data_IF_424014315993
#
_entry.id   IF_424014315993
#
_cell.length_a   1.000
_cell.length_b   1.000
_cell.length_c   1.000
_cell.angle_alpha   90.00
_cell.angle_beta   90.00
_cell.angle_gamma   90.00
#
_symmetry.space_group_name_H-M   'P 1'
#
loop_
_entity.id
_entity.type
_entity.pdbx_description
1 polymer ?
#
# COMPACT_ATOMS: atom_id res chain seq x y z
N UNK A 1 33.46 7.74 -34.77
CA UNK A 1 32.31 8.04 -35.95
C UNK A 1 31.55 7.38 -35.00
N UNK A 2 29.91 7.76 -34.62
CA UNK A 2 29.10 7.01 -33.75
C UNK A 2 27.89 6.33 -35.30
N UNK A 3 28.24 5.11 -35.30
CA UNK A 3 27.31 4.27 -35.65
C UNK A 3 25.80 4.70 -35.80
N UNK A 4 25.07 5.04 -36.88
CA UNK A 4 23.74 5.02 -37.33
C UNK A 4 23.16 4.26 -36.27
N UNK A 5 23.30 2.68 -36.73
CA UNK A 5 22.16 2.03 -36.02
C UNK A 5 22.74 1.89 -34.57
N UNK A 6 23.72 1.94 -33.61
CA UNK A 6 23.60 2.07 -32.50
C UNK A 6 23.09 3.12 -31.55
N UNK A 7 23.05 4.53 -32.53
CA UNK A 7 22.13 6.28 -32.10
C UNK A 7 20.85 5.27 -32.29
N UNK A 8 20.34 4.87 -33.03
CA UNK A 8 19.09 3.99 -33.44
C UNK A 8 18.57 3.80 -32.16
N UNK A 9 19.45 2.54 -31.59
CA UNK A 9 18.79 1.34 -30.65
C UNK A 9 19.20 2.06 -29.54
N UNK A 10 19.92 2.89 -29.26
CA UNK A 10 19.87 3.80 -27.97
C UNK A 10 18.70 4.23 -27.95
N UNK A 11 18.18 5.62 -29.16
CA UNK A 11 16.64 5.78 -29.04
C UNK A 11 15.11 4.93 -28.74
N UNK A 12 15.57 3.87 -29.55
CA UNK A 12 14.77 2.73 -28.68
C UNK A 12 14.36 2.18 -27.59
N UNK A 13 15.64 2.03 -26.83
CA UNK A 13 15.77 1.71 -25.71
C UNK A 13 15.40 3.11 -24.65
N UNK A 14 15.94 3.71 -24.90
CA UNK A 14 15.27 5.24 -24.20
C UNK A 14 13.72 5.23 -24.38
N UNK A 15 13.17 4.81 -25.60
CA UNK A 15 12.00 5.02 -25.70
C UNK A 15 11.29 4.41 -24.62
N UNK A 16 11.69 2.92 -25.16
CA UNK A 16 10.91 1.47 -24.26
C UNK A 16 11.24 2.06 -22.43
N UNK A 17 12.58 2.70 -21.99
CA UNK A 17 12.62 3.50 -21.15
C UNK A 17 11.51 4.53 -20.22
N UNK A 18 11.10 5.44 -21.61
CA UNK A 18 10.44 6.17 -21.13
C UNK A 18 9.20 6.09 -20.41
N UNK A 19 8.19 4.98 -21.67
CA UNK A 19 7.25 4.30 -21.62
C UNK A 19 6.76 3.34 -20.02
N UNK A 20 7.93 2.44 -20.02
CA UNK A 20 7.95 1.80 -18.25
C UNK A 20 8.09 2.84 -17.39
N UNK A 21 8.75 4.03 -17.49
CA UNK A 21 8.30 5.13 -16.41
C UNK A 21 7.21 5.99 -16.47
N UNK A 22 6.79 5.71 -17.61
CA UNK A 22 5.10 6.72 -17.71
C UNK A 22 4.31 5.55 -16.85
N UNK A 23 4.38 4.33 -17.07
CA UNK A 23 3.48 3.60 -16.71
C UNK A 23 3.14 2.98 -15.16
N UNK A 24 4.95 3.37 -14.79
CA UNK A 24 4.90 3.27 -13.29
C UNK A 24 4.68 4.60 -12.20
N UNK A 25 4.67 5.75 -13.27
CA UNK A 25 4.00 7.03 -12.45
C UNK A 25 2.54 6.53 -12.49
N UNK A 26 2.61 5.88 -13.09
CA UNK A 26 0.47 5.92 -12.93
C UNK A 26 -0.08 4.84 -12.20
N UNK A 27 0.80 4.32 -11.63
CA UNK A 27 0.57 2.91 -11.12
C UNK A 27 0.46 3.64 -9.48
N UNK A 28 2.06 4.22 -9.41
CA UNK A 28 1.92 5.53 -7.94
C UNK A 28 1.07 6.33 -7.71
N UNK A 29 0.53 6.90 -8.98
CA UNK A 29 -0.60 8.00 -8.99
C UNK A 29 -1.91 7.09 -8.31
N UNK A 30 -2.35 6.27 -8.60
CA UNK A 30 -3.10 4.90 -8.43
C UNK A 30 -3.49 4.69 -6.74
N UNK A 31 -2.08 4.21 -6.63
CA UNK A 31 -1.87 4.13 -5.10
C UNK A 31 -1.73 5.29 -4.26
N UNK A 32 -1.43 6.80 -4.31
CA UNK A 32 -1.65 7.49 -3.77
C UNK A 32 -2.85 8.29 -3.59
N UNK A 33 -3.41 7.81 -4.36
CA UNK A 33 -5.18 8.35 -4.75
C UNK A 33 -5.69 7.49 -3.76
N UNK A 34 -5.31 5.67 -3.73
CA UNK A 34 -6.45 4.57 -3.05
C UNK A 34 -6.32 5.33 -1.45
N UNK A 35 -4.94 5.53 -1.43
CA UNK A 35 -4.39 5.46 0.09
C UNK A 35 -5.44 5.77 1.16
N UNK A 36 -5.38 6.83 1.00
CA UNK A 36 -6.34 7.95 2.06
C UNK A 36 -7.48 7.61 2.58
N UNK A 37 -8.44 6.78 2.02
CA UNK A 37 -9.61 6.04 2.23
C UNK A 37 -9.72 4.52 3.12
N UNK A 38 -8.45 4.26 2.08
CA UNK A 38 -8.20 2.75 2.87
C UNK A 38 -7.18 2.68 4.24
N UNK A 39 -6.57 4.09 4.30
CA UNK A 39 -6.15 4.34 5.93
C UNK A 39 -7.76 4.65 6.95
N UNK A 40 -8.68 5.48 5.99
CA UNK A 40 -10.00 5.64 6.74
C UNK A 40 -10.91 4.45 7.45
N UNK A 41 -10.98 3.44 6.10
CA UNK A 41 -11.60 2.08 6.26
C UNK A 41 -11.00 1.64 7.16
N UNK A 42 -9.70 1.41 7.30
CA UNK A 42 -8.61 0.15 8.59
C UNK A 42 -9.49 1.41 9.70
N UNK A 43 -9.36 2.78 10.13
CA UNK A 43 -9.63 3.24 11.42
C UNK A 43 -11.22 2.79 11.79
N UNK A 44 -11.41 3.40 10.75
CA UNK A 44 -13.30 2.95 11.06
C UNK A 44 -13.67 1.22 11.43
N UNK A 45 -12.46 0.19 11.22
CA UNK A 45 -12.79 -1.40 11.65
C UNK A 45 -12.18 -1.53 12.65
N UNK A 46 -11.20 -0.56 13.12
CA UNK A 46 -10.64 -0.77 14.39
C UNK A 46 -11.27 0.09 15.53
N UNK A 47 -11.99 1.01 15.38
CA UNK A 47 -13.25 1.63 16.14
C UNK A 47 -14.10 0.76 16.38
N UNK A 48 -15.08 0.25 15.34
CA UNK A 48 -15.93 -0.97 15.67
C UNK A 48 -15.39 -1.98 16.49
N UNK A 49 -14.31 -2.61 16.18
CA UNK A 49 -13.82 -3.84 16.99
C UNK A 49 -13.62 -3.21 18.50
N UNK A 50 -12.91 -2.06 18.66
CA UNK A 50 -12.71 -1.53 19.82
C UNK A 50 -13.90 -1.02 21.00
N UNK A 51 -14.29 -0.64 20.30
CA UNK A 51 -16.15 -0.42 20.78
C UNK A 51 -17.11 -1.14 20.75
N UNK A 52 -18.13 -0.83 20.36
CA UNK A 52 -19.38 -1.42 19.91
C UNK A 52 -19.65 -3.10 19.40
N UNK A 53 -18.09 -3.62 18.87
CA UNK A 53 -18.08 -4.70 18.25
C UNK A 53 -18.34 -6.04 19.31
N UNK A 54 -17.79 -5.91 20.26
CA UNK A 54 -18.85 -7.02 21.26
C UNK A 54 -19.87 -7.20 21.35
N UNK A 55 -20.56 -5.76 22.24
CA UNK A 55 -21.54 -5.71 22.73
C UNK A 55 -22.89 -5.68 21.56
N UNK A 56 -22.24 -5.35 19.94
CA UNK A 56 -23.10 -6.48 19.06
C UNK A 56 -23.20 -7.46 18.75
N UNK A 57 -22.22 -8.36 19.33
CA UNK A 57 -22.29 -9.53 18.91
C UNK A 57 -23.03 -10.50 19.75
N UNK A 58 -22.97 -9.63 21.24
CA UNK A 58 -23.09 -10.03 22.47
C UNK A 58 -24.99 -10.28 22.37
N UNK A 59 -25.75 -8.95 21.84
CA UNK A 59 -26.88 -8.41 21.55
C UNK A 59 -27.33 -9.54 20.74
N UNK A 60 -26.67 -9.51 19.66
CA UNK A 60 -27.19 -10.69 18.11
C UNK A 60 -27.66 -12.07 18.59
N UNK A 61 -26.41 -12.69 19.18
CA UNK A 61 -26.40 -14.13 19.91
C UNK A 61 -27.34 -14.16 20.95
N UNK A 62 -27.55 -12.90 21.78
CA UNK A 62 -28.64 -13.30 22.89
C UNK A 62 -29.88 -13.17 22.52
N UNK A 63 -30.46 -12.41 21.17
CA UNK A 63 -31.43 -12.80 20.84
C UNK A 63 -31.76 -13.54 19.80
N UNK A 64 -30.54 -14.54 19.08
CA UNK A 64 -30.89 -15.50 17.86
C UNK A 64 -29.15 -16.03 18.43
N UNK A 65 -29.51 -17.23 19.42
CA UNK A 65 -28.29 -18.49 19.66
C UNK A 65 -27.84 -18.79 18.35
N UNK A 66 -28.57 -18.99 17.72
CA UNK A 66 -27.63 -19.98 16.22
C UNK A 66 -28.04 -18.68 15.04
N UNK A 67 -28.08 -17.52 14.80
CA UNK A 67 -27.41 -16.48 14.24
C UNK A 67 -25.74 -16.80 13.43
N UNK A 68 -25.84 -16.73 12.47
CA UNK A 68 -24.32 -16.77 11.69
C UNK A 68 -24.02 -15.68 12.07
N UNK A 69 -22.86 -15.46 12.75
CA UNK A 69 -21.65 -14.35 13.06
C UNK A 69 -20.99 -13.80 11.68
N UNK A 70 -20.45 -13.00 11.43
CA UNK A 70 -19.97 -12.37 10.13
C UNK A 70 -18.76 -12.61 10.40
N UNK A 71 -17.54 -12.41 9.47
CA UNK A 71 -15.95 -13.11 9.63
C UNK A 71 -15.64 -11.58 10.93
N UNK A 72 -16.22 -10.29 10.80
CA UNK A 72 -15.48 -9.58 11.80
C UNK A 72 -15.61 -9.46 12.83
N UNK A 73 -16.32 -10.32 13.21
CA UNK A 73 -16.84 -10.18 15.13
C UNK A 73 -15.57 -11.73 15.23
N UNK A 74 -14.84 -12.70 14.29
CA UNK A 74 -13.51 -13.46 15.01
C UNK A 74 -12.45 -12.71 15.13
N UNK A 75 -12.06 -12.30 16.11
CA UNK A 75 -10.56 -11.54 16.56
C UNK A 75 -9.46 -12.23 15.77
N UNK A 76 -9.12 -12.99 15.32
CA UNK A 76 -8.26 -13.56 14.63
C UNK A 76 -8.40 -12.67 12.67
N UNK A 77 -9.63 -12.79 11.97
CA UNK A 77 -9.50 -12.20 11.31
C UNK A 77 -9.31 -10.98 11.04
N UNK A 78 -9.64 -9.88 12.37
CA UNK A 78 -9.59 -8.78 12.03
C UNK A 78 -8.21 -8.78 12.63
N UNK A 79 -7.51 -9.12 13.56
CA UNK A 79 -5.83 -8.65 13.35
C UNK A 79 -5.25 -8.88 12.55
N UNK A 80 -5.49 -10.44 11.64
CA UNK A 80 -4.54 -10.26 9.98
C UNK A 80 -4.87 -9.35 9.45
N UNK A 81 -5.77 -8.71 9.53
CA UNK A 81 -5.89 -7.61 8.55
C UNK A 81 -5.09 -6.25 9.01
N UNK A 82 -5.21 -5.95 9.74
CA UNK A 82 -4.86 -5.27 10.90
C UNK A 82 -2.63 -5.12 10.72
N UNK A 83 -2.55 -6.18 11.42
CA UNK A 83 -1.70 -6.77 11.21
C UNK A 83 -0.78 -6.59 9.51
N UNK A 84 -1.40 -6.76 8.85
CA UNK A 84 -1.20 -6.99 7.27
C UNK A 84 -0.99 -5.24 6.97
N UNK A 85 -2.14 -4.39 7.38
CA UNK A 85 -2.31 -3.32 6.93
C UNK A 85 -0.54 -2.31 7.88
N UNK A 86 -0.31 -2.76 8.83
CA UNK A 86 1.06 -2.91 9.22
C UNK A 86 2.22 -2.56 8.52
N UNK A 87 2.66 -3.70 8.68
CA UNK A 87 3.32 -4.49 7.66
C UNK A 87 3.64 -3.77 6.21
N UNK A 88 2.51 -3.32 5.31
CA UNK A 88 2.09 -2.82 3.93
C UNK A 88 2.62 -1.65 4.67
N UNK A 89 2.24 -0.68 4.96
CA UNK A 89 2.37 0.78 5.48
C UNK A 89 3.87 1.08 5.97
N UNK A 90 4.55 -0.30 7.04
CA UNK A 90 6.01 -0.37 6.61
C UNK A 90 6.63 -0.26 5.70
N UNK A 91 6.51 -1.33 5.30
CA UNK A 91 7.59 -1.67 4.20
C UNK A 91 7.37 -0.21 2.95
N UNK A 92 6.09 0.54 2.78
CA UNK A 92 6.45 1.48 1.64
C UNK A 92 6.85 3.13 2.29
N UNK A 93 6.39 3.07 4.05
CA UNK A 93 7.79 3.84 4.73
C UNK A 93 9.14 3.81 4.49
N UNK A 94 9.94 2.40 4.42
CA UNK A 94 10.85 1.98 4.29
C UNK A 94 11.08 2.10 3.11
N UNK A 95 10.79 2.12 1.57
CA UNK A 95 11.03 2.45 0.89
C UNK A 95 10.77 3.53 0.37
N UNK A 96 10.25 4.86 0.67
CA UNK A 96 10.05 6.26 0.88
C UNK A 96 11.30 6.53 1.70
N UNK A 97 11.46 6.05 2.67
CA UNK A 97 13.17 6.69 3.26
C UNK A 97 13.99 6.88 2.05
N UNK A 98 14.14 5.12 1.83
CA UNK A 98 15.37 4.88 1.14
C UNK A 98 15.59 5.56 -0.36
N UNK A 99 14.59 5.74 -0.79
CA UNK A 99 14.52 7.13 -1.87
C UNK A 99 14.89 8.40 -1.84
N UNK A 100 14.32 9.18 -0.46
CA UNK A 100 14.89 10.18 -0.04
C UNK A 100 15.94 9.97 0.15
N UNK A 101 16.46 8.97 0.96
CA UNK A 101 18.19 9.39 1.34
C UNK A 101 18.91 8.47 0.13
N UNK A 102 18.59 8.24 -0.98
CA UNK A 102 19.61 7.66 -2.04
C UNK A 102 20.72 8.82 -2.47
N UNK A 103 20.41 9.86 -1.79
CA UNK A 103 21.27 11.26 -2.50
C UNK A 103 22.58 11.24 -1.44
N UNK A 104 21.83 10.79 -0.16
CA UNK A 104 23.27 11.14 0.88
C UNK A 104 23.84 9.68 1.01
N UNK A 105 23.87 8.61 0.19
CA UNK A 105 24.70 7.16 -0.16
C UNK A 105 25.55 7.44 -1.02
N UNK A 106 25.41 8.57 -1.95
CA UNK A 106 26.49 8.53 -3.09
C UNK A 106 27.87 9.59 -2.52
N UNK A 107 28.60 9.01 -2.43
CA UNK A 107 29.91 9.28 -2.01
C UNK A 107 30.59 10.48 -3.06
N UNK A 108 30.12 11.71 -2.87
CA UNK A 108 30.53 13.01 -3.86
C UNK A 108 29.49 13.22 -5.12
N UNK A 109 28.81 14.32 -4.73
CA UNK A 109 28.10 14.94 -5.40
C UNK A 109 27.59 16.11 -5.13
N UNK A 110 27.95 17.07 -4.73
CA UNK A 110 28.01 18.63 -5.47
C UNK A 110 28.92 18.81 -6.31
N UNK A 111 28.33 18.78 -7.33
CA UNK A 111 29.38 19.31 -8.79
C UNK A 111 28.27 19.76 -9.71
#
# INVERSE_FOLDING_TARGET
MTDIAAARAALDDAQTLLEQSQADLTKLTEIQSWLPEAAERMRALEDFYRGPGSTHLDTTLAADPQAQTPPVVNEDAVWEVAVGWDDGVQRLLRFATAEITAHLDRPGGYC
#
